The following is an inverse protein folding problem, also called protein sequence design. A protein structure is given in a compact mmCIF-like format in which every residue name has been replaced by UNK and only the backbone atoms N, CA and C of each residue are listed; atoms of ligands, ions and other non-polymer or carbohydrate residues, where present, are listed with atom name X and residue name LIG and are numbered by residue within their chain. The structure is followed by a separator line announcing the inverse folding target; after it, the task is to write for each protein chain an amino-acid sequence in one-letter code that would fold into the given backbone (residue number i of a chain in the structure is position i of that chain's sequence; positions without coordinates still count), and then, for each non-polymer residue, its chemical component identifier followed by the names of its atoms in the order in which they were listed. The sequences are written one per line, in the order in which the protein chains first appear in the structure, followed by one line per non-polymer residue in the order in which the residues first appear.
data_IF_509348451791
#
_entry.id   IF_509348451791
#
_cell.length_a   1.000
_cell.length_b   1.000
_cell.length_c   1.000
_cell.angle_alpha   90.00
_cell.angle_beta   90.00
_cell.angle_gamma   90.00
#
_symmetry.space_group_name_H-M   'P 1'
#
loop_
_entity.id
_entity.type
_entity.pdbx_description
1 polymer ?
#
# COMPACT_ATOMS: atom_id res chain seq x y z
N UNK A 1 5.46 0.54 -59.58
CA UNK A 1 5.36 1.24 -58.40
C UNK A 1 4.51 0.43 -57.64
N UNK A 2 5.40 0.38 -55.91
CA UNK A 2 5.06 -0.67 -55.11
C UNK A 2 5.24 0.58 -53.77
N UNK A 3 3.78 0.84 -53.54
CA UNK A 3 3.68 1.65 -52.58
C UNK A 3 3.35 1.23 -50.89
N UNK A 4 4.79 0.93 -50.90
CA UNK A 4 4.40 0.23 -49.29
C UNK A 4 4.00 1.61 -47.60
N UNK A 5 2.42 0.95 -47.45
CA UNK A 5 2.04 1.70 -46.27
C UNK A 5 2.52 1.25 -45.19
N UNK A 6 3.53 2.31 -43.72
CA UNK A 6 3.69 1.70 -43.15
C UNK A 6 3.08 1.13 -42.13
N UNK A 7 3.19 -0.19 -41.19
CA UNK A 7 2.38 -0.57 -40.59
C UNK A 7 2.76 0.37 -39.09
N UNK A 8 1.52 0.88 -38.72
CA UNK A 8 1.43 1.68 -37.46
C UNK A 8 1.81 0.77 -36.22
N UNK A 9 2.56 0.22 -35.54
CA UNK A 9 2.51 -0.43 -34.39
C UNK A 9 2.21 0.56 -33.66
N UNK A 10 0.36 0.19 -33.40
CA UNK A 10 0.42 0.41 -31.75
C UNK A 10 0.56 -0.19 -30.60
N UNK A 11 1.54 0.78 -30.00
CA UNK A 11 1.97 -0.17 -29.05
C UNK A 11 0.99 0.91 -27.96
N UNK A 12 0.55 -0.15 -27.59
CA UNK A 12 -0.83 0.04 -26.63
C UNK A 12 0.20 -0.74 -25.43
N UNK A 13 1.14 -0.03 -24.08
CA UNK A 13 1.16 -0.17 -23.30
C UNK A 13 0.15 -0.19 -22.41
N UNK A 14 -0.27 -1.19 -22.46
CA UNK A 14 -1.33 -1.67 -21.38
C UNK A 14 -0.58 -1.87 -20.15
N UNK A 15 -0.59 -1.05 -19.14
CA UNK A 15 0.18 -1.41 -17.67
C UNK A 15 0.22 -2.74 -17.09
N UNK A 16 0.60 -3.34 -17.06
CA UNK A 16 1.01 -5.22 -16.53
C UNK A 16 0.37 -4.84 -15.48
N UNK A 17 -0.61 -5.42 -15.10
CA UNK A 17 -1.63 -5.33 -14.01
C UNK A 17 -0.13 -5.76 -13.00
N UNK A 18 0.40 -5.10 -11.82
CA UNK A 18 0.77 -5.42 -10.84
C UNK A 18 0.98 -7.36 -10.26
N UNK A 19 2.31 -7.46 -11.15
CA UNK A 19 2.48 -8.74 -11.32
C UNK A 19 2.19 -9.96 -9.65
N UNK A 20 1.72 -10.78 -9.84
CA UNK A 20 1.41 -12.07 -8.68
C UNK A 20 2.07 -11.83 -7.63
N UNK A 21 3.69 -11.17 -7.66
CA UNK A 21 4.62 -11.00 -6.44
C UNK A 21 4.39 -9.99 -5.41
N UNK A 22 3.46 -10.14 -5.03
CA UNK A 22 2.98 -8.70 -3.84
C UNK A 22 3.43 -9.57 -2.51
N UNK A 23 4.60 -8.49 -1.62
CA UNK A 23 4.81 -9.04 -0.60
C UNK A 23 3.87 -8.36 0.84
N UNK A 24 3.28 -7.38 0.38
CA UNK A 24 2.03 -6.94 1.35
C UNK A 24 1.37 -5.68 0.72
N UNK A 25 0.45 -5.67 1.65
CA UNK A 25 -0.65 -4.75 0.99
C UNK A 25 -0.50 -3.24 2.32
N UNK A 26 -0.44 -2.16 1.69
CA UNK A 26 -0.33 -1.10 2.42
C UNK A 26 -1.63 -0.56 2.36
N UNK A 27 -2.53 -0.55 2.98
CA UNK A 27 -3.78 -0.17 3.29
C UNK A 27 -3.46 1.39 4.28
N UNK A 28 -4.39 2.62 4.10
CA UNK A 28 -3.98 3.89 4.44
C UNK A 28 -5.11 4.78 4.04
N UNK A 29 -5.16 6.02 4.52
CA UNK A 29 -5.99 6.94 4.47
C UNK A 29 -5.67 8.20 2.80
N UNK A 30 -6.03 7.63 2.13
CA UNK A 30 -6.07 8.30 0.25
C UNK A 30 -6.27 9.87 0.49
N UNK A 31 -7.47 9.94 1.37
CA UNK A 31 -7.99 11.92 1.59
C UNK A 31 -7.23 12.40 2.31
N UNK A 32 -5.81 12.00 3.48
CA UNK A 32 -5.41 12.54 4.16
C UNK A 32 -3.93 12.66 3.49
N UNK A 33 -3.70 13.92 3.06
CA UNK A 33 -1.66 14.83 2.81
C UNK A 33 -1.00 14.06 3.46
N UNK A 34 -0.34 14.17 4.12
CA UNK A 34 -0.01 13.16 5.20
C UNK A 34 0.49 11.99 5.01
N UNK A 35 -0.46 11.48 5.03
CA UNK A 35 -0.91 10.14 4.30
C UNK A 35 -0.35 9.70 3.28
N UNK A 36 -0.82 10.49 1.89
CA UNK A 36 -0.51 10.34 1.01
C UNK A 36 1.30 10.54 0.37
N UNK A 37 1.73 11.44 0.97
CA UNK A 37 3.36 12.20 1.18
C UNK A 37 3.75 10.76 2.16
N UNK A 38 3.98 10.43 3.24
CA UNK A 38 4.22 9.23 3.79
C UNK A 38 4.69 7.83 2.91
N UNK A 39 3.03 7.74 2.15
CA UNK A 39 3.45 6.35 1.43
C UNK A 39 4.55 6.90 0.35
N UNK A 40 3.95 7.87 -0.36
CA UNK A 40 5.43 8.18 -1.56
C UNK A 40 6.90 8.49 -1.05
N UNK A 41 6.80 8.76 -0.07
CA UNK A 41 8.25 8.74 1.07
C UNK A 41 8.81 7.31 1.00
N UNK A 42 8.02 6.31 1.35
CA UNK A 42 8.12 4.90 1.53
C UNK A 42 8.56 4.78 -0.22
N UNK A 43 7.37 4.56 -1.04
CA UNK A 43 7.39 3.70 -2.26
C UNK A 43 9.01 3.95 -2.77
N UNK A 44 9.29 5.26 -2.62
CA UNK A 44 10.48 5.57 -3.47
C UNK A 44 11.92 5.52 -2.22
N UNK A 45 12.01 4.55 -1.19
CA UNK A 45 12.74 3.88 -0.53
C UNK A 45 12.63 2.44 -0.29
N UNK A 46 11.64 2.21 -1.03
CA UNK A 46 11.25 0.80 -1.12
C UNK A 46 12.49 0.00 -1.07
N UNK A 47 12.88 -0.93 -1.13
CA UNK A 47 14.08 -2.07 -1.51
C UNK A 47 13.24 -2.60 -3.06
N UNK A 48 14.54 -2.86 -3.91
CA UNK A 48 14.22 -3.22 -4.96
C UNK A 48 13.40 -4.71 -5.11
N UNK A 49 13.77 -5.80 -4.43
CA UNK A 49 13.30 -6.78 -4.12
C UNK A 49 12.36 -7.15 -3.46
N UNK A 50 11.60 -6.03 -3.00
CA UNK A 50 10.25 -5.62 -1.94
C UNK A 50 9.35 -4.85 -3.04
N UNK A 51 7.74 -5.39 -3.25
CA UNK A 51 6.80 -5.12 -3.96
C UNK A 51 5.74 -4.72 -3.20
N UNK A 52 5.25 -3.79 -1.94
CA UNK A 52 4.47 -3.40 -1.71
C UNK A 52 3.02 -2.93 -2.23
N UNK A 53 2.00 -3.53 -2.10
CA UNK A 53 0.92 -2.67 -3.48
C UNK A 53 0.30 -1.62 -1.94
N UNK A 54 -0.44 -1.02 -2.77
CA UNK A 54 -1.06 0.48 -1.56
C UNK A 54 -2.68 -0.08 -1.82
N UNK A 55 -3.11 0.35 -1.19
CA UNK A 55 -5.26 0.53 -1.00
C UNK A 55 -5.43 1.80 -0.27
N UNK A 56 -5.99 2.50 -0.65
CA UNK A 56 -7.11 3.29 0.12
C UNK A 56 -8.12 2.89 1.08
N UNK A 57 -7.68 3.16 2.69
CA UNK A 57 -9.00 2.50 3.36
C UNK A 57 -10.77 2.37 2.80
N UNK A 58 -10.99 3.93 2.28
CA UNK A 58 -12.09 4.13 1.63
C UNK A 58 -12.49 3.87 0.43
N UNK A 59 -11.43 2.42 -0.25
CA UNK A 59 -12.14 1.61 -1.55
C UNK A 59 -13.11 0.46 -1.29
N UNK A 60 -13.74 0.18 -2.42
CA UNK A 60 -14.82 -1.12 -2.11
C UNK A 60 -13.39 -2.45 -1.59
N UNK A 61 -12.48 -2.24 -1.91
CA UNK A 61 -11.37 -2.98 -1.11
C UNK A 61 -11.04 -3.25 -0.22
N UNK A 62 -11.07 -1.90 0.17
CA UNK A 62 -10.29 -1.51 1.90
C UNK A 62 -11.42 -1.66 2.96
N UNK A 63 -12.46 -1.65 1.91
CA UNK A 63 -13.37 -1.71 3.16
C UNK A 63 -13.72 -3.82 2.82
N UNK A 64 -13.74 -4.41 1.67
CA UNK A 64 -13.95 -5.55 2.39
C UNK A 64 -12.59 -6.50 3.12
N UNK A 65 -11.66 -5.88 2.87
CA UNK A 65 -10.70 -6.15 4.20
C UNK A 65 -10.62 -5.53 5.00
N UNK A 66 -11.30 -4.80 5.79
CA UNK A 66 -11.94 -3.77 6.89
C UNK A 66 -13.17 -4.90 7.38
N UNK A 67 -13.77 -5.89 6.86
CA UNK A 67 -14.96 -6.72 7.35
C UNK A 67 -14.08 -8.11 7.39
N UNK A 68 -13.21 -8.16 6.77
CA UNK A 68 -12.49 -9.78 7.09
C UNK A 68 -11.87 -9.56 8.27
N UNK A 69 -10.72 -8.75 8.18
CA UNK A 69 -10.16 -8.39 9.35
C UNK A 69 -10.27 -7.56 10.55
N UNK A 70 -11.62 -7.64 10.49
CA UNK A 70 -12.40 -6.81 11.66
C UNK A 70 -11.73 -5.23 12.01
N UNK A 71 -11.46 -4.33 11.69
CA UNK A 71 -11.56 -2.81 11.12
C UNK A 71 -12.30 -2.28 10.59
N UNK A 72 -12.43 -0.68 11.09
CA UNK A 72 -13.56 -0.13 10.63
C UNK A 72 -12.48 1.00 9.18
N UNK A 73 -12.82 0.78 8.18
CA UNK A 73 -11.99 1.64 7.33
C UNK A 73 -12.54 2.86 7.11
N UNK A 74 -13.67 3.48 7.97
CA UNK A 74 -13.85 4.76 8.07
C UNK A 74 -12.74 5.72 9.69
N UNK A 75 -12.22 4.56 10.34
CA UNK A 75 -11.30 4.68 11.55
C UNK A 75 -9.97 5.15 10.83
N UNK A 76 -10.03 6.06 10.12
CA UNK A 76 -8.90 6.81 9.01
C UNK A 76 -7.61 7.19 10.22
N UNK A 77 -7.56 6.90 11.41
CA UNK A 77 -6.52 7.34 12.40
C UNK A 77 -5.30 6.30 12.13
N UNK A 78 -5.06 5.22 11.51
CA UNK A 78 -4.27 3.96 11.47
C UNK A 78 -4.06 3.28 10.24
N UNK A 79 -3.07 3.28 9.65
CA UNK A 79 -2.33 2.74 9.17
C UNK A 79 -2.31 1.44 9.00
N UNK A 80 -2.58 0.12 7.92
CA UNK A 80 -2.65 -1.39 8.22
C UNK A 80 -1.38 -1.84 7.36
N UNK A 81 -0.83 -2.40 7.68
CA UNK A 81 -0.10 -3.38 6.88
C UNK A 81 -0.41 -5.04 7.02
N UNK A 82 -0.88 -5.52 5.64
CA UNK A 82 -1.35 -6.90 5.09
C UNK A 82 -0.19 -7.67 5.14
N UNK A 83 0.59 -8.66 5.37
CA UNK A 83 1.60 -9.84 5.20
C UNK A 83 1.28 -11.11 5.50
N UNK A 84 1.93 -12.39 4.72
CA UNK A 84 1.53 -13.69 5.09
C UNK A 84 0.19 -14.05 6.15
N UNK A 85 -0.97 -13.46 5.79
CA UNK A 85 -2.20 -13.67 6.07
C UNK A 85 -2.64 -12.74 7.80
N UNK A 86 -1.58 -12.13 7.96
CA UNK A 86 -1.91 -11.25 9.43
C UNK A 86 -2.13 -9.64 8.72
N UNK A 87 -2.94 -8.90 9.04
CA UNK A 87 -3.40 -7.23 9.42
C UNK A 87 -2.42 -6.74 10.53
N UNK A 88 -1.27 -6.03 10.45
CA UNK A 88 -0.72 -5.67 11.44
C UNK A 88 -1.04 -3.85 11.44
N UNK A 89 -1.32 -3.50 12.35
CA UNK A 89 -1.78 -1.72 12.66
C UNK A 89 -0.80 -1.38 13.73
N UNK A 90 -1.35 0.08 13.31
CA UNK A 90 -0.13 1.26 14.00
C UNK A 90 0.84 1.07 14.04
N UNK A 91 1.73 1.18 15.38
CA UNK A 91 3.40 1.12 15.26
C UNK A 91 3.97 -0.45 14.46
N UNK A 92 3.43 -1.10 14.80
CA UNK A 92 3.57 -2.33 14.15
C UNK A 92 3.68 -2.16 12.52
N UNK A 93 2.36 -1.97 12.34
CA UNK A 93 2.23 -1.80 10.58
C UNK A 93 3.54 -0.77 10.14
N UNK A 94 3.42 0.39 10.97
CA UNK A 94 4.76 1.54 10.73
C UNK A 94 6.21 0.26 10.58
N UNK A 95 6.33 -0.29 11.74
CA UNK A 95 7.63 -0.60 11.44
C UNK A 95 7.74 -1.88 10.58
N UNK A 96 6.87 -2.79 10.13
CA UNK A 96 6.62 -3.72 8.98
C UNK A 96 6.88 -3.12 8.11
N UNK A 97 6.81 -2.11 7.14
CA UNK A 97 7.16 -1.08 6.49
C UNK A 97 8.57 -0.55 6.42
N UNK A 98 9.42 -0.54 7.76
CA UNK A 98 10.71 -0.06 8.01
C UNK A 98 11.26 -1.38 7.67
N UNK A 99 10.85 -2.47 7.65
CA UNK A 99 11.89 -3.51 7.03
C UNK A 99 11.96 -3.60 5.47
N UNK A 100 11.30 -3.18 4.91
CA UNK A 100 11.36 -3.44 3.63
C UNK A 100 11.83 -1.60 2.98
N UNK A 101 12.59 -0.65 3.47
CA UNK A 101 13.17 -0.03 3.27
C UNK A 101 14.63 -0.15 2.63
N UNK A 102 15.17 0.60 1.56
CA UNK A 102 16.53 0.30 1.29
C UNK A 102 17.41 0.78 2.12
N UNK A 103 18.97 0.16 2.32
CA UNK A 103 20.09 1.09 2.83
C UNK A 103 19.98 1.51 4.40
N UNK A 104 20.29 2.78 5.20
CA UNK A 104 20.34 2.99 6.46
C UNK A 104 19.24 3.93 6.75
N UNK A 105 18.11 3.62 5.72
CA UNK A 105 16.86 3.75 6.60
C UNK A 105 16.49 2.09 6.94
N UNK A 106 16.70 1.18 6.44
CA UNK A 106 16.37 -0.26 7.21
C UNK A 106 16.67 0.12 8.86
N UNK A 107 17.34 0.90 9.06
CA UNK A 107 17.66 0.80 10.40
C UNK A 107 16.74 1.52 11.49
N UNK A 108 16.25 2.14 10.48
CA UNK A 108 14.58 2.22 11.53
C UNK A 108 13.84 0.82 12.08
N UNK A 109 13.71 -0.55 11.56
CA UNK A 109 13.82 -1.26 11.72
C UNK A 109 13.74 -1.41 12.95
N UNK A 110 14.93 -1.28 13.74
CA UNK A 110 15.71 -1.54 15.04
C UNK A 110 14.93 -0.76 16.43
N UNK A 111 14.19 0.27 15.58
CA UNK A 111 12.93 0.43 16.65
C UNK A 111 11.58 -0.39 17.14
N UNK A 112 12.06 -1.30 16.68
CA UNK A 112 11.33 -2.63 17.51
C UNK A 112 11.69 -2.55 18.75
N UNK A 113 12.75 -2.72 18.93
CA UNK A 113 13.71 -2.74 20.27
C UNK A 113 13.24 -1.81 21.16
N UNK A 114 11.83 -0.60 20.73
CA UNK A 114 12.01 0.34 21.59
C UNK A 114 10.20 -0.43 22.52
N UNK A 115 9.97 -0.48 23.47
CA UNK A 115 9.05 -0.72 24.32
C UNK A 115 7.84 -0.37 23.31
N UNK A 116 6.75 -0.89 23.09
CA UNK A 116 5.42 -1.04 22.40
C UNK A 116 4.77 0.34 23.01
N UNK A 117 4.60 0.35 24.15
CA UNK A 117 3.38 1.65 24.66
C UNK A 117 4.09 2.62 24.16
N UNK A 118 5.04 2.99 23.99
CA UNK A 118 6.24 3.88 23.82
C UNK A 118 5.98 4.32 22.20
N UNK A 119 6.20 3.32 21.44
CA UNK A 119 6.01 3.61 20.18
C UNK A 119 4.29 4.13 19.65
N UNK A 120 3.58 2.93 20.21
CA UNK A 120 2.23 3.55 19.88
C UNK A 120 2.04 4.84 20.41
N UNK A 121 2.21 5.36 21.56
CA UNK A 121 2.46 6.91 22.04
C UNK A 121 2.63 7.84 21.33
N UNK A 122 4.12 7.51 20.53
CA UNK A 122 4.54 8.19 19.14
C UNK A 122 3.64 8.17 18.27
N UNK A 123 3.56 7.37 17.90
CA UNK A 123 2.84 7.09 16.50
C UNK A 123 0.83 7.82 16.80
N UNK A 124 0.31 7.48 18.11
CA UNK A 124 -0.73 8.47 18.19
C UNK A 124 -0.50 9.91 18.26
N UNK A 125 0.68 10.20 18.88
CA UNK A 125 1.02 11.60 18.91
C UNK A 125 1.01 12.39 17.35
N UNK A 126 1.58 11.53 16.50
CA UNK A 126 2.00 12.13 14.97
C UNK A 126 0.48 11.96 14.13
N UNK A 127 0.10 10.80 14.49
CA UNK A 127 -1.28 10.74 14.09
C UNK A 127 -2.53 11.86 14.39
N UNK A 128 -2.77 12.29 15.70
CA UNK A 128 -3.28 13.42 16.12
C UNK A 128 -3.00 14.90 15.42
N UNK A 129 -1.65 14.92 14.92
CA UNK A 129 -0.98 15.98 14.41
C UNK A 129 -0.87 16.00 13.15
N UNK A 130 -1.08 14.91 12.09
CA UNK A 130 -0.88 15.11 10.93
C UNK A 130 -1.62 15.55 10.11
N UNK A 131 -2.10 16.28 10.13
CA UNK A 131 -3.09 17.47 9.72
C UNK A 131 -1.87 18.84 9.65
N UNK A 132 -1.26 18.94 10.91
CA UNK A 132 -0.48 20.39 10.99
C UNK A 132 1.17 19.79 10.52
N UNK A 133 1.11 18.42 10.07
CA UNK A 133 2.74 18.52 9.93
C UNK A 133 2.77 18.10 8.13
N UNK A 134 1.71 18.62 7.46
CA UNK A 134 1.92 18.29 5.85
C UNK A 134 0.89 19.76 5.53
N UNK A 135 1.79 20.16 4.80
CA UNK A 135 1.15 21.00 3.93
C UNK A 135 0.57 21.19 2.52
N UNK A 136 -0.60 21.06 1.92
CA UNK A 136 -1.41 20.56 1.63
C UNK A 136 -0.75 20.00 0.20
N UNK A 137 -1.28 18.61 -0.23
CA UNK A 137 -0.37 17.43 -0.93
C UNK A 137 -1.61 17.34 -2.11
N UNK A 138 -1.60 17.63 -3.01
CA UNK A 138 -2.50 17.53 -4.53
C UNK A 138 -2.11 16.14 -4.52
N UNK A 139 -1.46 15.54 -5.17
CA UNK A 139 -0.81 14.61 -5.89
C UNK A 139 -1.69 12.67 -5.32
N UNK A 140 -2.58 12.74 -6.40
CA UNK A 140 -3.21 11.44 -5.54
C UNK A 140 -2.58 10.33 -5.87
N UNK A 141 -2.64 9.39 -5.00
CA UNK A 141 -1.98 7.82 -5.76
C UNK A 141 -2.97 6.74 -5.93
N UNK A 142 -4.08 6.97 -6.62
CA UNK A 142 -5.01 6.49 -7.23
C UNK A 142 -4.32 6.23 -9.14
N UNK A 143 -3.84 6.60 -9.52
CA UNK A 143 -2.98 5.93 -11.05
C UNK A 143 -1.58 5.70 -10.33
N UNK A 144 -1.12 5.51 -8.89
CA UNK A 144 0.28 4.79 -9.21
C UNK A 144 0.18 3.23 -9.69
N UNK A 145 1.35 3.07 -10.49
CA UNK A 145 2.06 1.53 -10.59
C UNK A 145 1.46 0.60 -9.56
N UNK A 146 1.97 0.54 -8.28
CA UNK A 146 1.59 0.11 -6.88
C UNK A 146 -0.09 0.18 -6.30
N UNK A 147 -0.74 0.83 -6.87
CA UNK A 147 -2.26 1.39 -6.50
C UNK A 147 -2.95 0.37 -7.07
N UNK A 148 -3.75 -0.89 -5.88
CA UNK A 148 -4.54 -2.20 -6.74
C UNK A 148 -6.33 -1.33 -6.06
N UNK A 149 -7.15 -1.82 -6.87
CA UNK A 149 -8.41 -1.57 -6.74
C UNK A 149 -8.97 -3.38 -6.14
N UNK A 150 -8.54 -4.06 -6.11
CA UNK A 150 -8.79 -5.84 -6.30
C UNK A 150 -7.76 -6.49 -5.99
N UNK A 151 -8.08 -7.51 -5.56
CA UNK A 151 -7.36 -8.92 -5.57
C UNK A 151 -7.21 -9.85 -6.60
N UNK A 152 -6.12 -10.34 -7.26
CA UNK A 152 -6.44 -11.45 -7.93
C UNK A 152 -6.10 -12.69 -7.30
N UNK A 153 -6.50 -13.81 -7.78
CA UNK A 153 -6.50 -15.21 -6.73
C UNK A 153 -5.30 -15.50 -6.55
N UNK A 154 -3.73 -14.74 -7.65
CA UNK A 154 -2.80 -14.70 -7.50
C UNK A 154 -2.01 -13.97 -6.12
N UNK A 155 -2.62 -12.78 -6.25
CA UNK A 155 -2.50 -11.96 -4.77
C UNK A 155 -2.72 -12.29 -3.59
N UNK A 156 -4.09 -13.44 -3.40
CA UNK A 156 -4.27 -14.44 -2.15
C UNK A 156 -3.33 -15.25 -2.00
N UNK A 157 -3.10 -15.77 -2.69
CA UNK A 157 -2.18 -16.94 -2.26
C UNK A 157 -1.04 -16.31 -1.80
N UNK A 158 -0.31 -15.53 -2.33
CA UNK A 158 0.84 -15.08 -2.02
C UNK A 158 0.88 -14.44 -0.60
N UNK A 159 0.09 -13.96 -0.42
CA UNK A 159 -0.64 -13.08 0.87
C UNK A 159 -0.73 -13.98 1.71
N UNK A 160 -1.52 -15.22 1.60
CA UNK A 160 -1.99 -16.02 2.34
C UNK A 160 -3.18 -15.68 2.69
N UNK A 161 -3.68 -14.76 2.21
CA UNK A 161 -5.44 -14.24 1.82
C UNK A 161 -6.09 -15.51 1.68
N UNK A 162 -7.53 -15.58 1.95
CA UNK A 162 -8.91 -16.14 1.90
C UNK A 162 -9.30 -15.73 0.10
N UNK A 163 -9.26 -17.23 -0.28
CA UNK A 163 -9.32 -16.77 -2.06
C UNK A 163 -10.76 -15.92 -2.37
N UNK A 164 -11.60 -16.12 -1.38
CA UNK A 164 -13.09 -15.09 -1.16
C UNK A 164 -12.94 -13.41 -1.20
N UNK A 165 -11.76 -13.33 -1.07
CA UNK A 165 -11.43 -12.01 -1.29
C UNK A 165 -10.59 -11.22 -2.53
N UNK A 166 -10.42 -12.32 -3.70
CA UNK A 166 -10.11 -12.25 -4.91
C UNK A 166 -11.48 -11.67 -5.55
N UNK A 167 -11.13 -10.39 -6.60
CA UNK A 167 -12.47 -9.84 -6.99
C UNK A 167 -12.58 -10.95 -8.22
N UNK A 168 -13.96 -10.74 -8.60
CA UNK A 168 -13.85 -11.61 -10.09
C UNK A 168 -13.11 -10.50 -11.36
N UNK A 169 -12.90 -11.68 -12.26
CA UNK A 169 -12.22 -10.97 -13.52
C UNK A 169 -13.09 -9.97 -14.01
N UNK A 170 -13.17 -8.64 -14.20
CA UNK A 170 -14.13 -8.23 -15.52
C UNK A 170 -14.67 -8.77 -16.83
N UNK A 171 -15.35 -9.30 -16.95
CA UNK A 171 -16.21 -9.88 -18.28
C UNK A 171 -15.66 -8.96 -19.55
#
# INVERSE_FOLDING_TARGET
MNSARPTIVESSTLAEPMNADVDGLLLFDAGCPFCRRSVRWFLARERRDSRVAIVGLETPLGERLGRHFGFDPSDGDSIRYLTAGRCHRDSEALWRLCERLDGSWGALARMQKVPRPLRDGIYRFVGRHRSRLAPSDDARLEGHPRWIDRLTQAHCRHLELPLSLAGEAPV
#
